data_IF_661991340929
#
_entry.id   IF_661991340929
#
_cell.length_a   1.000
_cell.length_b   1.000
_cell.length_c   1.000
_cell.angle_alpha   90.00
_cell.angle_beta   90.00
_cell.angle_gamma   90.00
#
_symmetry.space_group_name_H-M   'P 1'
#
loop_
_entity.id
_entity.type
_entity.pdbx_description
1 polymer ?
#
# COMPACT_ATOMS: atom_id res chain seq x y z
N UNK A 1 -38.23 9.46 0.74
CA UNK A 1 -37.22 9.76 0.59
C UNK A 1 -36.74 11.09 0.28
N UNK A 2 -35.61 11.37 0.97
CA UNK A 2 -35.01 12.39 0.88
C UNK A 2 -34.42 12.56 -0.08
N UNK A 3 -34.29 13.23 -0.79
CA UNK A 3 -33.85 13.80 -2.36
C UNK A 3 -32.32 13.89 -1.98
N UNK A 4 -31.04 13.15 -2.41
CA UNK A 4 -29.80 13.76 -2.33
C UNK A 4 -29.82 14.95 -3.17
N UNK A 5 -28.57 16.38 -2.75
CA UNK A 5 -28.43 17.68 -3.25
C UNK A 5 -27.46 16.93 -3.95
N UNK A 6 -26.12 15.94 -4.11
CA UNK A 6 -25.39 15.46 -4.78
C UNK A 6 -25.63 15.79 -6.30
N UNK A 7 -25.36 17.26 -7.19
CA UNK A 7 -25.45 17.22 -8.32
C UNK A 7 -24.25 17.04 -9.54
N UNK A 8 -23.18 16.49 -8.72
CA UNK A 8 -22.00 16.67 -9.35
C UNK A 8 -20.48 15.52 -8.77
N UNK A 9 -19.97 15.01 -9.26
CA UNK A 9 -18.92 13.63 -8.84
C UNK A 9 -17.57 14.44 -9.51
N UNK A 10 -16.54 14.84 -8.51
CA UNK A 10 -15.26 14.95 -8.97
C UNK A 10 -14.41 13.57 -8.83
N UNK A 11 -13.69 13.25 -9.43
CA UNK A 11 -12.84 11.86 -9.51
C UNK A 11 -11.36 12.40 -9.39
N UNK A 12 -10.72 11.82 -8.42
CA UNK A 12 -9.44 11.80 -8.33
C UNK A 12 -8.56 11.29 -9.74
N UNK A 13 -7.43 12.59 -9.74
CA UNK A 13 -6.14 11.87 -11.37
C UNK A 13 -5.06 11.79 -10.41
N UNK A 14 -4.38 10.91 -10.25
CA UNK A 14 -4.53 9.59 -10.37
C UNK A 14 -5.71 8.85 -9.48
N UNK A 15 -6.42 7.85 -9.08
CA UNK A 15 -6.63 6.36 -8.75
C UNK A 15 -6.66 5.49 -8.54
N UNK A 16 -7.19 4.40 -8.03
CA UNK A 16 -6.66 3.00 -8.38
C UNK A 16 -5.51 2.41 -7.59
N UNK A 17 -5.41 1.46 -9.18
CA UNK A 17 -4.33 0.62 -8.99
C UNK A 17 -3.49 0.89 -9.83
N UNK A 18 -1.56 0.53 -8.85
CA UNK A 18 -0.67 1.68 -9.26
C UNK A 18 0.25 -0.24 -10.14
N UNK A 19 1.22 0.79 -10.60
CA UNK A 19 2.15 -0.28 -11.04
C UNK A 19 2.50 -1.56 -10.72
N UNK A 20 3.01 -1.38 -8.74
CA UNK A 20 3.48 -1.97 -7.72
C UNK A 20 2.46 -3.43 -8.08
N UNK A 21 0.97 -2.94 -7.45
CA UNK A 21 -0.47 -3.71 -7.31
C UNK A 21 0.02 -4.57 -8.53
N UNK A 22 -0.85 -4.00 -9.78
CA UNK A 22 -0.81 -4.83 -11.35
C UNK A 22 -0.17 -5.46 -11.46
N UNK A 23 1.38 -5.67 -11.35
CA UNK A 23 2.72 -6.39 -11.23
C UNK A 23 2.14 -7.47 -10.44
N UNK A 24 1.74 -7.17 -8.97
CA UNK A 24 1.56 -8.39 -8.16
C UNK A 24 0.24 -9.31 -8.49
N UNK A 25 -0.74 -8.50 -8.87
CA UNK A 25 -1.72 -9.61 -9.03
C UNK A 25 -1.16 -10.37 -10.44
N UNK A 26 -1.07 -9.90 -11.76
CA UNK A 26 -0.27 -10.39 -12.71
C UNK A 26 0.63 -11.82 -12.93
N UNK A 27 1.56 -11.53 -11.34
CA UNK A 27 2.43 -12.64 -10.97
C UNK A 27 1.15 -13.44 -10.44
N UNK A 28 0.47 -13.34 -9.56
CA UNK A 28 -0.60 -14.52 -8.84
C UNK A 28 -1.13 -15.18 -10.28
N UNK A 29 -1.65 -14.41 -11.10
CA UNK A 29 -2.34 -14.92 -12.12
C UNK A 29 -1.82 -15.94 -13.42
N UNK A 30 -0.59 -15.30 -13.47
CA UNK A 30 0.10 -16.10 -14.38
C UNK A 30 0.59 -17.44 -13.70
N UNK A 31 1.47 -17.48 -12.22
CA UNK A 31 1.59 -18.87 -12.16
C UNK A 31 0.85 -19.87 -11.42
N UNK A 32 -0.78 -19.48 -11.44
CA UNK A 32 -1.95 -20.00 -12.06
C UNK A 32 -2.39 -20.40 -12.42
N UNK A 33 -1.92 -20.03 -13.93
CA UNK A 33 -1.97 -20.63 -15.07
C UNK A 33 -0.80 -21.46 -15.69
N UNK A 34 0.30 -21.43 -15.14
CA UNK A 34 1.38 -21.92 -15.68
C UNK A 34 1.20 -22.98 -14.77
N UNK A 35 1.38 -23.25 -13.31
CA UNK A 35 1.74 -24.12 -12.46
C UNK A 35 0.34 -24.92 -11.91
N UNK A 36 -1.23 -24.24 -12.12
CA UNK A 36 -2.05 -24.76 -11.86
C UNK A 36 -2.60 -24.10 -10.47
N UNK A 37 -3.81 -24.90 -9.82
CA UNK A 37 -3.95 -25.13 -8.20
C UNK A 37 -3.60 -25.95 -7.79
N UNK A 38 -3.75 -25.64 -6.19
CA UNK A 38 -3.78 -24.86 -5.43
C UNK A 38 -2.24 -23.80 -5.51
N UNK A 39 -2.41 -22.35 -5.58
CA UNK A 39 -1.27 -22.13 -5.07
C UNK A 39 -1.20 -21.41 -3.83
N UNK A 40 0.10 -20.98 -3.15
CA UNK A 40 0.00 -20.20 -1.86
C UNK A 40 0.45 -19.11 -1.81
N UNK A 41 -0.28 -17.80 -1.27
CA UNK A 41 0.35 -16.43 -0.81
C UNK A 41 0.43 -16.30 -0.06
N UNK A 42 1.77 -15.63 0.67
CA UNK A 42 1.78 -15.49 2.15
C UNK A 42 1.26 -13.73 1.92
N UNK A 43 0.30 -13.85 3.22
CA UNK A 43 -0.13 -12.67 3.37
C UNK A 43 -1.49 -12.61 1.84
N UNK A 44 -2.08 -11.07 2.38
CA UNK A 44 -3.09 -10.79 1.43
C UNK A 44 -2.30 -10.06 0.17
N UNK A 45 -2.14 -10.40 -1.22
CA UNK A 45 -1.43 -10.41 -2.11
C UNK A 45 -1.19 -8.41 -2.42
N UNK A 46 -2.65 -7.85 -2.11
CA UNK A 46 -2.40 -6.63 -1.93
C UNK A 46 -3.53 -6.28 -0.89
N UNK A 47 -3.97 -5.12 -0.44
CA UNK A 47 -4.79 -4.71 0.66
C UNK A 47 -6.04 -4.24 0.11
N UNK A 48 -7.10 -5.81 -0.65
CA UNK A 48 -8.44 -5.00 -1.18
C UNK A 48 -9.04 -6.45 -1.12
N UNK A 49 -10.06 -6.18 -0.58
CA UNK A 49 -10.79 -7.82 -0.57
C UNK A 49 -11.40 -8.37 -1.66
N UNK A 50 -11.97 -7.29 -2.73
CA UNK A 50 -12.63 -7.61 -4.15
C UNK A 50 -11.33 -8.37 -4.53
N UNK A 51 -10.07 -8.19 -4.31
CA UNK A 51 -9.49 -8.41 -5.33
C UNK A 51 -8.61 -10.09 -4.54
N UNK A 52 -8.61 -10.04 -3.37
CA UNK A 52 -8.09 -11.52 -2.43
C UNK A 52 -9.13 -12.17 -2.74
N UNK A 53 -10.65 -12.33 -2.98
CA UNK A 53 -11.42 -12.97 -3.30
C UNK A 53 -11.60 -13.46 -5.08
N UNK A 54 -11.25 -12.86 -5.71
CA UNK A 54 -11.52 -12.90 -7.00
C UNK A 54 -10.22 -13.94 -7.22
N UNK A 55 -8.91 -13.55 -6.66
CA UNK A 55 -7.72 -14.44 -6.58
C UNK A 55 -8.03 -16.02 -5.73
N UNK A 56 -8.91 -15.89 -4.53
CA UNK A 56 -9.38 -17.29 -4.27
C UNK A 56 -10.05 -17.94 -5.35
N UNK A 57 -11.18 -17.61 -5.91
CA UNK A 57 -12.22 -18.69 -6.64
C UNK A 57 -11.37 -18.51 -8.07
N UNK A 58 -10.38 -18.10 -8.32
CA UNK A 58 -9.20 -18.65 -8.88
C UNK A 58 -8.26 -20.25 -8.42
N UNK A 59 -8.21 -20.22 -7.47
CA UNK A 59 -7.37 -21.25 -6.86
C UNK A 59 -6.08 -21.03 -5.86
N UNK A 60 -6.46 -19.23 -5.30
CA UNK A 60 -5.13 -19.23 -4.51
C UNK A 60 -5.63 -19.28 -3.37
N UNK A 61 -3.97 -19.68 -2.53
CA UNK A 61 -4.96 -19.72 -0.84
C UNK A 61 -3.90 -18.90 -0.20
N UNK A 62 -4.43 -17.90 0.45
CA UNK A 62 -3.65 -16.84 1.68
C UNK A 62 -3.41 -17.51 2.81
N UNK A 63 -2.28 -17.69 2.89
CA UNK A 63 -1.43 -18.43 4.30
C UNK A 63 -1.00 -17.15 5.21
N UNK A 64 -0.80 -17.12 6.57
CA UNK A 64 0.08 -16.40 7.27
C UNK A 64 1.26 -17.31 7.72
N UNK A 65 1.35 -18.19 7.99
CA UNK A 65 2.89 -18.62 8.07
C UNK A 65 3.22 -19.54 7.00
N UNK A 66 4.52 -19.81 7.21
CA UNK A 66 5.03 -21.14 5.82
C UNK A 66 4.44 -21.98 6.46
N UNK A 67 4.52 -22.84 7.44
CA UNK A 67 4.20 -24.08 8.14
C UNK A 67 2.84 -24.09 7.59
N UNK A 68 2.37 -23.50 7.19
CA UNK A 68 0.72 -23.94 6.35
C UNK A 68 1.32 -24.21 4.76
N UNK A 69 2.28 -24.23 4.11
CA UNK A 69 2.38 -24.34 2.61
C UNK A 69 2.67 -25.95 2.76
N UNK A 70 1.79 -26.91 1.81
CA UNK A 70 2.57 -28.29 2.22
C UNK A 70 4.17 -28.14 1.01
N UNK A 71 4.67 -29.20 1.16
CA UNK A 71 6.05 -29.27 1.04
C UNK A 71 5.86 -29.63 -0.82
N UNK A 72 6.88 -28.73 -1.37
CA UNK A 72 7.17 -29.06 -3.18
C UNK A 72 5.90 -28.22 -3.48
N UNK A 73 5.22 -27.49 -3.03
CA UNK A 73 4.21 -26.58 -3.18
C UNK A 73 4.72 -25.02 -4.12
N UNK A 74 4.05 -24.11 -4.85
CA UNK A 74 4.43 -23.61 -4.96
C UNK A 74 3.78 -22.27 -4.48
N UNK A 75 4.66 -20.97 -3.56
CA UNK A 75 4.35 -19.83 -2.80
C UNK A 75 4.95 -18.83 -3.70
N UNK A 76 3.87 -17.91 -3.24
CA UNK A 76 4.41 -16.25 -3.86
C UNK A 76 4.02 -15.42 -2.54
N UNK A 77 5.20 -14.74 -2.22
CA UNK A 77 5.43 -13.54 -1.48
C UNK A 77 4.21 -12.41 -2.07
N UNK A 78 3.67 -11.97 -1.08
CA UNK A 78 3.08 -10.28 -1.58
C UNK A 78 3.58 -8.87 -1.72
N UNK A 79 2.94 -8.34 -2.43
CA UNK A 79 3.31 -6.83 -2.77
C UNK A 79 4.48 -6.33 -1.56
N UNK A 80 3.70 -6.56 -0.18
CA UNK A 80 4.65 -5.81 1.00
C UNK A 80 5.99 -6.47 0.88
N UNK A 81 6.31 -7.80 1.08
CA UNK A 81 7.43 -8.28 0.79
C UNK A 81 7.64 -8.58 2.12
N UNK A 82 8.59 -9.68 2.40
CA UNK A 82 8.87 -10.65 3.40
C UNK A 82 10.36 -10.48 4.30
N UNK A 83 10.18 -10.92 5.85
CA UNK A 83 11.73 -11.01 5.87
C UNK A 83 12.77 -12.23 5.46
N UNK A 84 14.43 -11.67 5.90
CA UNK A 84 15.30 -12.91 5.20
C UNK A 84 14.91 -14.18 5.60
N UNK A 85 14.71 -14.07 7.11
CA UNK A 85 13.93 -15.50 7.87
C UNK A 85 12.90 -16.35 7.19
N UNK A 86 12.08 -15.55 6.62
CA UNK A 86 10.57 -16.11 5.96
C UNK A 86 11.12 -16.64 4.69
N UNK A 87 12.08 -15.79 3.81
CA UNK A 87 12.84 -16.62 2.64
C UNK A 87 13.64 -17.49 2.64
N UNK A 88 14.41 -17.38 4.13
CA UNK A 88 15.04 -18.60 4.06
C UNK A 88 14.80 -19.73 4.33
N UNK A 89 13.43 -20.17 5.54
CA UNK A 89 12.36 -20.96 5.36
C UNK A 89 11.99 -21.58 4.22
N UNK A 90 10.89 -20.64 3.60
CA UNK A 90 10.82 -21.20 2.52
C UNK A 90 11.76 -21.89 1.38
N UNK A 91 12.76 -21.60 1.27
CA UNK A 91 14.15 -22.39 0.59
C UNK A 91 14.37 -23.30 1.06
N UNK A 92 15.18 -23.19 2.22
CA UNK A 92 15.12 -24.54 3.09
C UNK A 92 13.88 -26.12 2.67
N UNK A 93 12.87 -25.72 2.43
CA UNK A 93 11.43 -26.48 2.43
C UNK A 93 11.70 -26.71 1.33
N UNK A 94 12.27 -26.15 0.25
CA UNK A 94 12.45 -26.73 -0.93
C UNK A 94 10.74 -25.82 -1.84
N UNK A 95 10.52 -24.80 -1.14
CA UNK A 95 9.01 -24.27 -1.72
C UNK A 95 9.72 -23.67 -3.44
N UNK A 96 8.65 -23.87 -4.35
CA UNK A 96 8.69 -23.48 -5.86
C UNK A 96 8.51 -21.19 -5.34
N UNK A 97 9.52 -20.45 -5.10
CA UNK A 97 8.66 -19.33 -5.18
C UNK A 97 8.88 -18.51 -5.78
N UNK A 98 7.89 -17.65 -5.79
CA UNK A 98 7.41 -16.09 -7.01
C UNK A 98 7.69 -15.39 -6.52
N UNK A 99 8.26 -14.12 -6.71
CA UNK A 99 8.57 -12.99 -5.15
C UNK A 99 7.94 -11.62 -6.01
N UNK A 100 6.49 -11.36 -5.37
CA UNK A 100 5.26 -10.17 -6.12
C UNK A 100 6.03 -9.06 -5.33
N UNK A 101 7.18 -9.18 -3.95
CA UNK A 101 7.07 -7.66 -3.92
C UNK A 101 7.47 -7.21 -4.46
N UNK A 102 6.88 -5.60 -4.52
CA UNK A 102 7.17 -4.25 -5.40
C UNK A 102 8.25 -4.26 -5.10
N UNK A 103 8.95 -3.54 -6.35
CA UNK A 103 10.25 -3.29 -6.77
C UNK A 103 10.57 -2.18 -5.34
N UNK A 104 9.36 -1.26 -5.35
CA UNK A 104 9.53 -0.09 -4.75
C UNK A 104 9.61 -0.38 -3.00
N UNK A 105 9.27 -1.21 -2.71
CA UNK A 105 9.57 -1.82 -1.22
C UNK A 105 10.88 -2.93 -1.03
N UNK A 106 11.21 -3.65 -2.21
CA UNK A 106 12.44 -4.21 -2.31
C UNK A 106 13.61 -2.75 -2.52
N UNK A 107 13.10 -1.69 -2.94
CA UNK A 107 14.32 -0.59 -3.03
C UNK A 107 14.72 -0.12 -1.03
N UNK A 108 13.81 0.01 -0.36
CA UNK A 108 13.74 -0.45 0.91
C UNK A 108 14.32 -1.72 1.68
N UNK A 109 14.09 -2.61 1.29
CA UNK A 109 14.93 -3.79 2.18
C UNK A 109 16.59 -3.81 1.66
N UNK A 110 16.54 -3.44 0.28
CA UNK A 110 18.29 -3.32 0.22
C UNK A 110 19.03 -2.14 0.49
N UNK A 111 18.06 -0.88 0.69
CA UNK A 111 18.88 -0.24 1.96
C UNK A 111 19.02 -0.32 3.05
N UNK A 112 18.27 -1.40 4.02
CA UNK A 112 17.89 -1.87 4.72
C UNK A 112 19.54 -2.67 5.58
N UNK A 113 19.30 -3.63 4.31
CA UNK A 113 20.44 -4.48 4.24
C UNK A 113 21.69 -3.88 4.31
N UNK A 114 21.66 -2.58 3.03
CA UNK A 114 23.34 -2.17 3.01
C UNK A 114 23.78 -1.28 4.58
N UNK A 115 22.82 -0.69 5.52
CA UNK A 115 22.50 -0.27 6.57
C UNK A 115 23.61 -1.26 7.49
N UNK A 116 23.09 -2.32 7.64
CA UNK A 116 23.44 -3.11 8.05
C UNK A 116 24.97 -3.94 8.09
N UNK A 117 25.36 -3.87 6.82
CA UNK A 117 26.58 -4.55 6.49
C UNK A 117 27.39 -3.67 6.44
N UNK A 118 27.57 -2.12 6.22
CA UNK A 118 27.70 -0.60 6.65
C UNK A 118 27.74 -0.46 8.73
N UNK A 119 27.48 -1.37 9.24
CA UNK A 119 27.35 -1.14 10.26
C UNK A 119 26.44 -0.09 11.50
N UNK A 120 25.56 0.07 10.18
CA UNK A 120 24.97 1.60 10.83
C UNK A 120 23.52 0.75 11.48
N UNK A 121 22.66 1.60 12.71
CA UNK A 121 21.93 1.69 12.84
C UNK A 121 20.69 1.97 11.82
N UNK A 122 19.32 1.21 12.46
CA UNK A 122 18.38 1.98 11.27
C UNK A 122 17.22 1.70 12.12
N UNK A 123 16.38 3.37 11.81
CA UNK A 123 14.87 3.37 12.37
C UNK A 123 13.96 3.29 10.81
N UNK A 124 13.08 2.72 11.14
CA UNK A 124 12.05 2.82 10.21
C UNK A 124 10.76 3.30 10.83
N UNK A 125 10.33 4.20 9.93
CA UNK A 125 8.97 4.86 10.17
C UNK A 125 8.24 4.68 9.50
N UNK A 126 7.06 3.57 10.57
CA UNK A 126 6.02 2.89 10.08
C UNK A 126 5.51 2.05 10.58
N UNK A 127 4.03 1.72 10.64
CA UNK A 127 2.81 1.06 11.09
C UNK A 127 3.51 -0.52 11.64
N UNK A 128 3.15 -0.67 13.24
CA UNK A 128 3.25 -2.06 13.75
C UNK A 128 2.10 -3.31 13.07
N UNK A 129 2.75 -3.98 13.11
CA UNK A 129 2.13 -5.20 12.78
C UNK A 129 1.65 -4.78 11.28
N UNK A 130 2.09 -3.77 10.51
CA UNK A 130 1.59 -4.04 8.97
C UNK A 130 2.74 -5.12 7.83
N UNK A 131 2.53 -5.77 7.07
CA UNK A 131 3.49 -6.81 6.84
C UNK A 131 4.53 -5.82 6.17
N UNK A 132 4.40 -5.04 5.82
CA UNK A 132 5.79 -4.44 4.86
C UNK A 132 6.49 -3.77 5.93
N UNK A 133 5.90 -3.48 6.84
CA UNK A 133 6.91 -3.07 8.40
C UNK A 133 7.66 -4.24 8.85
N UNK A 134 7.19 -5.64 9.09
CA UNK A 134 7.67 -6.80 9.55
C UNK A 134 8.78 -7.28 8.81
N UNK A 135 7.92 -7.13 7.21
CA UNK A 135 9.13 -7.73 6.05
C UNK A 135 10.73 -6.61 6.00
N UNK A 136 10.09 -5.80 6.17
CA UNK A 136 11.36 -4.15 6.52
C UNK A 136 12.27 -4.33 7.58
N UNK A 137 11.59 -4.67 9.05
CA UNK A 137 12.23 -4.63 10.56
C UNK A 137 13.17 -6.15 9.82
N UNK A 138 12.86 -7.29 8.99
CA UNK A 138 13.28 -8.53 9.19
C UNK A 138 14.42 -8.35 8.69
N UNK A 139 14.82 -7.24 7.74
CA UNK A 139 15.88 -7.37 6.56
C UNK A 139 17.16 -6.95 7.40
N UNK A 140 17.32 -6.35 8.76
CA UNK A 140 18.33 -6.25 9.69
C UNK A 140 18.49 -7.73 10.52
N UNK A 141 19.72 -8.24 10.70
CA UNK A 141 19.75 -9.55 11.21
C UNK A 141 21.08 -9.23 12.65
N UNK A 142 21.68 -8.21 11.94
CA UNK A 142 23.30 -7.82 13.11
C UNK A 142 22.59 -7.81 14.49
N UNK A 143 23.06 -8.66 15.27
CA UNK A 143 23.01 -8.58 16.96
C UNK A 143 23.28 -7.25 17.30
N UNK A 144 24.39 -7.20 16.70
CA UNK A 144 25.29 -5.68 17.67
C UNK A 144 25.03 -4.17 17.13
N UNK A 145 24.36 -4.51 16.01
CA UNK A 145 23.45 -2.78 15.59
C UNK A 145 21.78 -2.73 16.07
N UNK A 146 21.27 -1.91 15.92
CA UNK A 146 19.67 -1.90 15.69
C UNK A 146 18.93 -1.66 14.98
N UNK A 147 17.67 -2.38 14.95
CA UNK A 147 16.33 -1.71 14.11
C UNK A 147 15.96 -1.62 14.67
N UNK A 148 14.90 -0.12 14.53
CA UNK A 148 14.05 0.25 15.16
C UNK A 148 12.64 1.06 14.78
N UNK A 149 11.11 0.37 15.37
CA UNK A 149 10.02 1.34 14.97
C UNK A 149 9.55 2.50 15.71
N UNK A 150 9.79 2.99 15.07
CA UNK A 150 9.00 4.26 15.16
C UNK A 150 7.80 4.89 14.59
N UNK A 151 6.32 5.14 15.13
CA UNK A 151 5.10 5.43 14.35
C UNK A 151 4.63 6.68 14.78
N UNK A 152 5.54 8.02 15.77
CA UNK A 152 5.04 8.99 16.35
C UNK A 152 6.42 9.75 16.43
N UNK A 153 6.09 11.19 16.87
CA UNK A 153 7.10 12.17 17.85
C UNK A 153 7.06 11.44 18.70
N UNK A 154 6.53 10.87 19.35
CA UNK A 154 6.55 10.38 20.74
C UNK A 154 7.50 9.23 21.43
N UNK A 155 7.36 8.36 20.14
CA UNK A 155 8.48 7.12 19.93
C UNK A 155 9.78 7.86 20.04
N UNK A 156 9.93 8.77 18.77
CA UNK A 156 11.55 9.50 18.79
C UNK A 156 11.48 10.41 19.75
N UNK A 157 11.08 10.29 21.01
CA UNK A 157 11.36 11.17 22.07
C UNK A 157 12.03 10.12 22.85
N UNK A 158 11.15 8.76 23.01
CA UNK A 158 11.68 7.67 24.13
C UNK A 158 12.74 6.75 23.21
N UNK A 159 13.16 7.10 22.29
CA UNK A 159 13.87 6.10 21.58
C UNK A 159 15.06 6.03 21.97
N UNK A 160 15.87 4.56 22.65
CA UNK A 160 16.75 4.75 22.90
C UNK A 160 17.73 3.69 21.66
N UNK A 161 19.04 4.52 21.34
CA UNK A 161 19.74 3.66 20.11
C UNK A 161 21.51 3.62 20.75
N UNK A 162 22.22 2.75 20.09
CA UNK A 162 23.14 1.95 20.86
C UNK A 162 24.23 2.85 19.86
N UNK A 163 24.01 3.49 19.01
CA UNK A 163 25.22 4.20 18.27
C UNK A 163 24.31 5.31 17.51
N UNK A 164 24.00 6.32 18.00
CA UNK A 164 23.51 7.80 17.53
C UNK A 164 24.49 8.63 16.17
N UNK A 165 25.71 8.23 16.39
CA UNK A 165 26.61 8.92 15.00
C UNK A 165 26.55 7.88 13.81
N UNK A 166 26.04 6.56 13.92
CA UNK A 166 26.05 5.56 12.80
C UNK A 166 24.45 5.14 12.40
N UNK A 167 23.78 6.25 12.41
CA UNK A 167 22.23 6.03 12.56
C UNK A 167 21.66 6.64 11.14
N UNK A 168 20.44 6.03 10.46
CA UNK A 168 20.43 5.72 9.24
C UNK A 168 18.83 5.89 9.78
N UNK A 169 17.54 6.33 8.42
CA UNK A 169 16.52 5.99 8.64
C UNK A 169 16.08 5.48 7.08
N UNK A 170 14.99 4.73 7.55
CA UNK A 170 13.93 4.26 6.76
C UNK A 170 12.48 4.64 6.49
N UNK A 171 11.71 4.60 5.67
CA UNK A 171 9.73 4.62 6.10
C UNK A 171 9.38 3.69 4.97
N UNK A 172 7.98 3.38 5.92
CA UNK A 172 7.24 2.35 5.12
C UNK A 172 6.32 3.24 3.51
N UNK A 173 6.01 2.23 2.37
CA UNK A 173 5.97 3.28 1.26
C UNK A 173 4.64 4.02 1.15
N UNK A 174 3.51 3.71 2.08
CA UNK A 174 1.99 4.07 1.98
C UNK A 174 1.69 5.37 3.27
N UNK A 175 2.74 5.66 3.83
CA UNK A 175 2.48 6.96 4.93
C UNK A 175 2.15 8.21 4.74
N UNK A 176 1.19 8.90 4.96
CA UNK A 176 1.02 10.42 5.31
C UNK A 176 2.59 10.89 4.92
N UNK A 177 2.55 11.68 3.86
CA UNK A 177 3.57 12.75 3.76
C UNK A 177 3.82 13.56 4.86
N UNK A 178 2.07 14.70 5.33
CA UNK A 178 2.43 15.43 5.63
C UNK A 178 3.05 14.31 7.64
N UNK A 179 2.47 13.53 7.83
CA UNK A 179 2.89 12.84 9.29
C UNK A 179 4.46 12.57 9.11
N UNK A 180 5.07 11.88 8.16
CA UNK A 180 6.10 11.53 8.29
C UNK A 180 7.02 12.61 8.27
N UNK A 181 7.00 13.71 7.55
CA UNK A 181 7.79 15.13 7.90
C UNK A 181 8.16 15.74 9.16
N UNK A 182 6.72 15.42 9.87
CA UNK A 182 7.06 15.62 11.31
C UNK A 182 7.92 14.49 11.87
N UNK A 183 7.65 13.57 12.09
CA UNK A 183 8.71 12.24 12.36
C UNK A 183 10.31 12.79 12.28
N UNK A 184 10.05 12.46 10.68
CA UNK A 184 11.77 13.02 10.21
C UNK A 184 12.19 13.95 10.75
N UNK A 185 11.57 15.12 11.02
CA UNK A 185 12.22 16.78 12.04
C UNK A 185 12.86 16.69 13.05
N UNK A 186 11.76 15.62 13.73
CA UNK A 186 11.74 14.94 15.43
C UNK A 186 13.26 14.06 15.32
N UNK A 187 13.01 13.13 14.49
CA UNK A 187 14.69 12.43 14.68
C UNK A 187 16.09 13.07 14.06
N UNK A 188 15.49 13.91 13.31
CA UNK A 188 17.15 15.42 12.81
C UNK A 188 17.16 16.26 14.19
N UNK A 189 16.26 16.35 14.65
CA UNK A 189 16.71 17.12 16.06
C UNK A 189 17.31 16.71 16.92
N UNK A 190 16.84 14.73 17.14
CA UNK A 190 17.24 14.27 18.22
C UNK A 190 18.91 13.74 17.70
N UNK A 191 18.80 13.79 16.52
CA UNK A 191 19.94 13.03 15.94
C UNK A 191 20.83 13.65 14.61
N UNK A 192 21.29 14.77 15.26
CA UNK A 192 21.49 15.31 14.00
C UNK A 192 22.38 15.03 12.49
N UNK A 193 22.84 13.97 12.87
CA UNK A 193 23.87 13.18 12.10
C UNK A 193 23.30 11.84 11.60
N UNK A 194 22.16 11.84 11.74
CA UNK A 194 20.96 10.52 11.18
C UNK A 194 20.97 10.71 9.21
N UNK A 195 20.93 9.78 9.20
CA UNK A 195 21.03 9.39 7.50
C UNK A 195 19.59 8.76 6.87
N UNK A 196 18.91 9.90 5.98
CA UNK A 196 17.93 9.28 5.64
C UNK A 196 17.83 8.72 3.78
N UNK A 197 17.27 8.40 3.63
CA UNK A 197 17.05 8.16 2.04
C UNK A 197 17.56 8.69 1.01
N UNK A 198 18.60 8.23 0.00
CA UNK A 198 18.66 9.63 -0.99
C UNK A 198 17.63 9.79 -1.88
N UNK A 199 16.38 9.04 -1.98
CA UNK A 199 14.91 9.60 -2.38
C UNK A 199 14.02 8.75 -1.61
N UNK A 200 12.97 9.50 -1.39
CA UNK A 200 12.06 9.62 -0.90
C UNK A 200 11.47 7.63 -0.58
N UNK A 201 11.17 7.13 0.20
CA UNK A 201 10.57 6.25 0.65
C UNK A 201 9.22 5.59 0.18
N UNK A 202 8.64 6.91 0.79
CA UNK A 202 6.94 7.36 0.06
C UNK A 202 6.81 7.08 -1.36
N UNK A 203 6.21 5.84 -1.85
CA UNK A 203 5.99 5.60 -3.20
C UNK A 203 5.59 6.64 -3.72
N UNK A 204 5.76 7.25 -5.17
CA UNK A 204 5.19 7.92 -6.32
C UNK A 204 3.50 7.36 -6.30
N UNK A 205 3.07 6.53 -6.01
CA UNK A 205 1.38 5.95 -6.23
C UNK A 205 0.25 6.60 -5.19
N UNK A 206 1.55 6.58 -3.58
CA UNK A 206 1.34 7.17 -2.40
C UNK A 206 0.75 8.83 -2.30
N UNK A 207 1.94 9.04 -2.92
CA UNK A 207 2.40 10.50 -2.88
C UNK A 207 1.31 11.11 -4.40
N UNK A 208 1.10 10.58 -5.47
CA UNK A 208 0.30 11.08 -6.24
C UNK A 208 -1.10 11.54 -5.82
N UNK A 209 -1.58 9.88 -5.48
CA UNK A 209 -3.18 10.01 -4.49
C UNK A 209 -3.52 10.62 -3.09
N UNK A 210 -2.24 11.36 -2.67
CA UNK A 210 -2.17 12.24 -1.73
C UNK A 210 -2.55 13.85 -1.61
N UNK A 211 -1.98 13.72 -3.06
CA UNK A 211 -1.68 15.26 -4.03
C UNK A 211 -2.85 15.73 -4.38
N UNK A 212 -3.59 14.33 -5.44
CA UNK A 212 -5.19 14.24 -5.32
C UNK A 212 -6.41 14.60 -4.61
N UNK A 213 -6.30 13.86 -3.63
CA UNK A 213 -7.17 14.42 -2.23
C UNK A 213 -7.38 15.21 -2.39
N UNK A 214 -5.70 16.60 -1.71
CA UNK A 214 -6.01 17.58 -1.59
C UNK A 214 -6.79 18.65 -2.43
N UNK A 215 -6.59 18.00 -3.76
CA UNK A 215 -7.32 18.99 -4.71
C UNK A 215 -8.95 18.65 -4.71
N UNK A 216 -8.79 17.46 -4.67
CA UNK A 216 -10.45 17.36 -4.49
C UNK A 216 -11.50 17.73 -2.84
N UNK A 217 -10.36 17.80 -1.23
CA UNK A 217 -11.15 18.77 -0.34
C UNK A 217 -10.95 19.61 -0.71
N UNK A 218 -9.96 20.93 -1.31
CA UNK A 218 -10.44 22.47 -1.69
C UNK A 218 -11.73 22.15 -2.58
N UNK A 219 -12.59 21.41 -3.42
CA UNK A 219 -13.38 21.46 -4.41
C UNK A 219 -15.00 20.87 -4.01
N UNK A 220 -15.11 19.54 -3.08
CA UNK A 220 -16.04 18.72 -2.75
C UNK A 220 -16.76 19.13 -1.19
N UNK A 221 -17.88 18.55 -0.85
CA UNK A 221 -18.36 18.74 0.38
C UNK A 221 -17.79 17.17 1.00
N UNK A 222 -17.82 16.19 0.64
CA UNK A 222 -17.91 14.88 1.00
C UNK A 222 -16.87 14.36 -0.12
N UNK A 223 -15.92 13.53 0.44
CA UNK A 223 -15.55 12.40 -0.15
C UNK A 223 -15.23 10.96 0.14
N UNK A 224 -15.64 10.19 -1.10
CA UNK A 224 -15.52 8.66 -0.69
C UNK A 224 -14.26 8.31 -1.35
N UNK A 225 -13.61 7.02 -0.35
CA UNK A 225 -12.62 6.64 -0.42
C UNK A 225 -13.01 5.29 -0.61
N UNK A 226 -12.79 4.94 -2.09
CA UNK A 226 -13.08 3.47 -2.21
C UNK A 226 -11.51 2.61 -1.84
N UNK A 227 -11.42 1.48 -1.05
CA UNK A 227 -10.74 1.14 -0.60
C UNK A 227 -10.91 0.24 0.56
N UNK A 228 -10.12 -0.84 1.23
CA UNK A 228 -10.32 -1.68 2.26
C UNK A 228 -10.05 -1.25 3.49
N UNK A 229 -10.63 -1.37 4.76
CA UNK A 229 -10.09 -0.86 5.88
C UNK A 229 -8.54 -1.22 6.49
N UNK A 230 -8.11 -2.30 6.09
CA UNK A 230 -6.81 -3.24 6.23
C UNK A 230 -5.79 -1.88 5.13
N UNK A 231 -6.25 -1.33 4.23
CA UNK A 231 -5.29 -0.83 3.37
C UNK A 231 -4.57 0.70 3.57
N UNK A 232 -3.56 0.66 4.24
CA UNK A 232 -2.45 1.76 4.86
C UNK A 232 -3.09 2.77 4.53
N UNK A 233 -2.94 2.70 2.86
CA UNK A 233 -2.88 3.72 1.76
C UNK A 233 -4.28 4.89 1.74
N UNK A 234 -5.18 3.36 1.78
CA UNK A 234 -6.52 4.00 1.63
C UNK A 234 -6.81 4.81 2.63
N UNK A 235 -6.49 4.47 3.97
CA UNK A 235 -6.71 5.19 5.27
C UNK A 235 -5.98 6.45 5.48
N UNK A 236 -5.03 6.92 5.06
CA UNK A 236 -4.46 8.03 4.77
C UNK A 236 -5.04 9.46 3.83
N UNK A 237 -5.61 8.42 2.49
CA UNK A 237 -6.74 9.10 1.72
C UNK A 237 -7.86 9.93 2.56
N UNK A 238 -8.31 9.02 3.07
CA UNK A 238 -9.95 9.44 3.78
C UNK A 238 -8.83 10.56 5.13
N UNK A 239 -7.85 9.82 5.79
CA UNK A 239 -7.80 10.91 6.77
C UNK A 239 -6.78 12.34 6.49
N UNK A 240 -6.29 12.35 5.14
CA UNK A 240 -5.90 13.27 4.65
C UNK A 240 -7.15 14.38 4.05
N UNK A 241 -8.62 13.68 3.88
CA UNK A 241 -9.64 14.91 3.69
C UNK A 241 -10.04 15.33 4.93
N UNK A 242 -10.10 14.33 6.07
CA UNK A 242 -10.72 15.09 7.36
C UNK A 242 -9.94 16.19 7.23
N UNK A 243 -8.15 16.04 7.72
CA UNK A 243 -7.25 16.94 7.98
C UNK A 243 -7.51 18.09 7.31
N UNK A 244 -8.17 18.29 6.10
CA UNK A 244 -8.57 19.64 5.05
C UNK A 244 -10.04 20.25 5.66
N UNK A 245 -10.43 19.41 6.58
CA UNK A 245 -11.92 19.75 6.79
C UNK A 245 -13.27 19.19 6.03
N UNK A 246 -12.61 18.53 5.09
CA UNK A 246 -13.60 17.58 4.37
C UNK A 246 -13.95 16.31 5.10
N UNK A 247 -15.81 16.49 5.06
CA UNK A 247 -15.74 14.67 5.11
C UNK A 247 -15.55 13.73 4.33
N UNK A 248 -15.17 13.07 4.78
CA UNK A 248 -14.78 11.67 4.01
C UNK A 248 -15.08 10.46 4.50
N UNK A 249 -15.61 9.29 3.66
CA UNK A 249 -15.66 8.07 3.96
C UNK A 249 -15.50 6.91 2.96
N UNK A 250 -14.69 5.93 4.07
CA UNK A 250 -13.78 4.57 3.18
C UNK A 250 -14.87 3.73 3.39
N UNK A 251 -15.21 3.24 1.66
CA UNK A 251 -15.75 2.01 1.73
C UNK A 251 -15.55 1.07 1.03
N UNK A 252 -15.38 0.03 0.98
CA UNK A 252 -14.87 -1.39 0.04
C UNK A 252 -15.68 -1.46 -1.31
N UNK A 253 -17.30 -0.97 -1.18
CA UNK A 253 -17.41 -0.62 -2.30
C UNK A 253 -19.08 0.05 -2.34
N UNK A 254 -19.94 -0.31 -3.53
CA UNK A 254 -21.03 0.74 -4.00
C UNK A 254 -22.10 0.15 -2.62
N UNK A 255 -22.19 -0.40 -2.23
CA UNK A 255 -23.17 -0.92 -1.58
C UNK A 255 -22.95 -0.24 0.16
N UNK A 256 -21.91 0.11 0.78
CA UNK A 256 -21.31 0.44 1.98
C UNK A 256 -21.63 1.80 1.93
N UNK A 257 -22.31 2.65 0.85
CA UNK A 257 -22.71 4.07 0.65
C UNK A 257 -23.54 4.33 1.41
N UNK A 258 -23.81 4.94 2.49
CA UNK A 258 -24.73 5.49 3.15
C UNK A 258 -25.45 7.08 2.75
N UNK A 259 -26.86 6.90 1.70
CA UNK A 259 -27.37 8.11 1.32
C UNK A 259 -27.42 9.38 2.25
N UNK A 260 -27.28 8.95 3.90
CA UNK A 260 -27.64 10.65 4.56
C UNK A 260 -26.24 10.96 4.66
N UNK A 261 -25.27 10.76 4.30
CA UNK A 261 -24.04 11.65 3.82
C UNK A 261 -24.13 12.78 2.59
N UNK A 262 -25.22 11.92 1.41
CA UNK A 262 -25.08 12.89 0.52
C UNK A 262 -26.98 13.74 0.59
N UNK A 263 -27.20 13.63 1.57
CA UNK A 263 -28.49 14.65 1.56
C UNK A 263 -28.29 16.23 1.53
N UNK A 264 -26.96 16.79 1.95
CA UNK A 264 -26.21 17.71 2.19
C UNK A 264 -25.12 18.22 1.48
N UNK A 265 -24.33 17.06 0.93
CA UNK A 265 -23.62 17.27 -0.45
C UNK A 265 -23.94 17.97 -1.64
N UNK A 266 -23.01 18.91 -2.19
CA UNK A 266 -23.95 19.18 -3.62
C UNK A 266 -22.51 18.52 -4.61
N UNK A 267 -21.24 18.48 -4.04
CA UNK A 267 -20.33 17.91 -4.71
C UNK A 267 -19.55 16.70 -4.01
N UNK A 268 -19.58 15.52 -4.94
CA UNK A 268 -19.07 14.73 -4.21
C UNK A 268 -18.17 14.49 -4.52
N UNK A 269 -16.47 14.17 -4.06
CA UNK A 269 -15.45 13.56 -4.66
C UNK A 269 -15.28 12.24 -4.35
N UNK A 270 -14.94 11.43 -5.65
CA UNK A 270 -14.43 10.38 -5.09
C UNK A 270 -13.38 9.86 -6.03
N UNK A 271 -12.48 8.89 -4.95
CA UNK A 271 -11.02 8.38 -4.85
C UNK A 271 -10.67 7.11 -4.69
N UNK A 272 -9.77 6.74 -5.09
CA UNK A 272 -9.50 4.71 -4.93
C UNK A 272 -8.26 4.75 -4.55
N UNK A 273 -7.99 4.17 -3.28
CA UNK A 273 -6.12 3.67 -2.98
C UNK A 273 -5.70 3.04 -3.81
N UNK A 274 -4.61 2.77 -4.06
CA UNK A 274 -3.34 1.77 -4.89
C UNK A 274 -3.75 0.71 -5.00
N UNK A 275 -5.04 -0.02 -4.47
CA UNK A 275 -4.75 -1.36 -4.65
C UNK A 275 -6.44 -1.45 -4.80
N UNK A 276 -7.38 -0.94 -5.16
CA UNK A 276 -8.26 -1.10 -5.94
C UNK A 276 -8.58 -0.94 -7.83
N UNK A 277 -9.32 -2.08 -8.01
CA UNK A 277 -9.46 -1.96 -9.13
C UNK A 277 -10.69 -0.70 -9.76
N UNK A 278 -10.41 -0.37 -11.22
CA UNK A 278 -11.24 0.53 -11.66
C UNK A 278 -12.80 0.06 -11.23
N UNK A 279 -13.01 -0.88 -11.79
CA UNK A 279 -14.46 -1.87 -11.38
C UNK A 279 -15.53 -1.26 -10.19
N UNK A 280 -14.75 -1.31 -9.09
CA UNK A 280 -15.24 -0.62 -8.08
C UNK A 280 -15.73 0.85 -8.06
N UNK A 281 -14.79 1.21 -8.71
CA UNK A 281 -14.87 2.77 -8.72
C UNK A 281 -15.96 3.17 -9.75
N UNK A 282 -16.21 2.91 -10.80
CA UNK A 282 -17.22 2.41 -11.94
C UNK A 282 -18.76 2.43 -11.10
N UNK A 283 -18.42 0.91 -10.64
CA UNK A 283 -20.02 0.98 -9.28
C UNK A 283 -20.72 1.56 -8.24
N UNK A 284 -19.64 2.79 -7.87
CA UNK A 284 -19.60 3.84 -6.71
C UNK A 284 -20.69 4.90 -7.96
N UNK A 285 -19.89 5.25 -9.10
CA UNK A 285 -20.39 6.00 -10.00
C UNK A 285 -22.04 5.96 -10.12
N UNK A 286 -21.96 4.58 -11.01
CA UNK A 286 -23.44 4.13 -10.88
C UNK A 286 -24.11 4.28 -9.80
N UNK A 287 -24.07 4.15 -9.15
CA UNK A 287 -24.86 4.41 -7.68
C UNK A 287 -24.80 5.65 -7.23
N UNK A 288 -24.01 6.17 -7.61
CA UNK A 288 -24.19 7.99 -7.28
C UNK A 288 -25.23 8.49 -8.27
N UNK A 289 -24.67 8.17 -9.78
CA UNK A 289 -25.95 8.66 -11.28
C UNK A 289 -27.43 7.75 -10.27
N UNK A 290 -27.19 6.85 -10.03
CA UNK A 290 -28.96 5.81 -9.71
C UNK A 290 -29.48 6.94 -8.70
N UNK A 291 -28.55 7.70 -7.67
CA UNK A 291 -28.92 7.92 -6.64
C UNK A 291 -29.16 9.71 -6.84
N UNK A 292 -29.08 10.49 -8.14
CA UNK A 292 -29.17 11.74 -9.30
C UNK A 292 -28.90 12.26 -9.44
N UNK A 293 -26.90 12.34 -8.99
CA UNK A 293 -25.97 12.38 -9.58
C UNK A 293 -26.25 13.07 -11.28
N UNK A 294 -26.36 13.86 -11.82
CA UNK A 294 -26.35 14.23 -13.42
C UNK A 294 -24.78 14.62 -13.59
N UNK A 295 -23.46 14.83 -13.50
CA UNK A 295 -22.46 15.58 -13.85
C UNK A 295 -20.92 14.57 -13.21
N UNK A 296 -20.34 13.87 -13.63
CA UNK A 296 -19.11 13.14 -12.98
C UNK A 296 -17.89 13.56 -14.66
N UNK A 297 -16.76 14.57 -13.31
CA UNK A 297 -15.89 14.99 -13.96
C UNK A 297 -14.47 14.31 -13.35
N UNK A 298 -12.98 14.35 -14.13
CA UNK A 298 -12.34 14.09 -13.28
C UNK A 298 -11.30 15.48 -13.26
N UNK A 299 -10.90 15.40 -11.97
CA UNK A 299 -10.01 16.49 -12.03
C UNK A 299 -8.81 16.92 -12.95
N UNK A 300 -7.95 17.48 -12.76
CA UNK A 300 -6.93 17.44 -13.32
C UNK A 300 -5.76 16.86 -12.28
N UNK A 301 -4.82 16.36 -12.74
CA UNK A 301 -4.04 15.40 -12.25
C UNK A 301 -2.77 15.01 -12.84
N UNK A 302 -2.04 14.12 -12.27
CA UNK A 302 -0.79 13.60 -12.76
C UNK A 302 -0.79 12.58 -13.23
N UNK A 303 -0.37 11.93 -14.97
CA UNK A 303 0.02 10.68 -15.21
C UNK A 303 1.10 9.93 -14.58
N UNK A 304 0.42 8.71 -14.72
CA UNK A 304 1.31 7.64 -14.32
C UNK A 304 2.04 6.78 -15.08
N UNK A 305 3.50 7.13 -15.81
CA UNK A 305 3.54 5.96 -16.88
C UNK A 305 4.94 5.33 -16.46
N UNK A 306 4.72 4.47 -14.96
CA UNK A 306 5.44 3.66 -14.47
C UNK A 306 4.70 2.18 -14.89
N UNK A 307 5.80 1.22 -15.12
CA UNK A 307 5.43 -0.25 -15.60
C UNK A 307 6.36 -0.98 -15.02
N UNK A 308 6.53 -1.95 -13.79
CA UNK A 308 7.15 -2.97 -13.48
C UNK A 308 7.21 -3.85 -14.30
N UNK A 309 8.92 -4.51 -14.84
CA UNK A 309 8.46 -6.00 -15.21
C UNK A 309 8.55 -7.01 -14.45
N UNK A 310 7.73 -8.21 -15.06
CA UNK A 310 7.51 -9.46 -14.31
C UNK A 310 8.56 -10.19 -13.94
N UNK A 311 9.11 -11.20 -13.33
CA UNK A 311 10.16 -11.96 -13.06
C UNK A 311 10.56 -11.89 -14.17
N UNK A 312 11.75 -12.50 -14.58
CA UNK A 312 11.97 -13.20 -15.69
C UNK A 312 11.44 -14.91 -16.09
N UNK A 313 11.24 -15.90 -15.34
CA UNK A 313 10.39 -16.76 -15.48
C UNK A 313 9.01 -16.89 -15.92
N UNK A 314 8.40 -15.65 -15.79
CA UNK A 314 7.27 -15.80 -16.44
C UNK A 314 6.66 -14.32 -17.42
N UNK A 315 8.20 -14.11 -17.99
CA UNK A 315 8.19 -13.55 -18.96
C UNK A 315 8.01 -13.86 -20.14
N UNK A 316 8.11 -15.33 -20.12
CA UNK A 316 8.00 -15.85 -21.24
C UNK A 316 6.24 -16.37 -21.67
N UNK A 317 5.93 -16.39 -23.12
CA UNK A 317 5.05 -16.32 -23.23
C UNK A 317 5.25 -17.32 -23.82
N UNK A 318 4.06 -18.30 -23.38
CA UNK A 318 3.95 -19.96 -23.70
C UNK A 318 3.37 -19.53 -25.41
N UNK A 319 3.89 -20.29 -26.30
CA UNK A 319 3.25 -20.14 -27.50
C UNK A 319 1.87 -21.18 -27.33
N UNK A 320 1.20 -20.64 -27.77
CA UNK A 320 -0.42 -21.21 -28.10
C UNK A 320 -0.19 -22.35 -28.80
#
# INVERSE_FOLDING_TARGET
MNKIKAEQVLLANPRGFCAGVERAIEIVERVLEQFGRPIYVRHEVVHNKFVVEGLRDKGAVFIEEISEVPDNATLIFSAHGVSKAVREEAGERGLRIFDATCPLVTKVHLEVARYERDGQECILIGHAGHPEVEGTLGQYKNSDGGMYLVESVDDVAQLEVKNPEKLSFVTQTTLSMDDTAVVIEALQKRFPDIKGPKRDDICYATQNRQDAVKILAEQCDLILVVGSRNSSNSNRLREMAERQGTDAYLIDNASEINVAWLVDSNVVGVTAGASVPEVLVEEVIACLKESGVERVENIKGREENIVFSLPRDLQKTFPI
#
